data_IF_423345972384
#
_entry.id   IF_423345972384
#
_cell.length_a   1.000
_cell.length_b   1.000
_cell.length_c   1.000
_cell.angle_alpha   90.00
_cell.angle_beta   90.00
_cell.angle_gamma   90.00
#
_symmetry.space_group_name_H-M   'P 1'
#
loop_
_entity.id
_entity.type
_entity.pdbx_description
1 polymer ?
#
# COMPACT_ATOMS: atom_id res chain seq x y z
N UNK A 1 -19.00 15.98 24.90
CA UNK A 1 -19.52 17.09 25.03
C UNK A 1 -18.86 16.91 23.38
N UNK A 2 -20.20 16.71 22.22
CA UNK A 2 -19.66 16.47 20.57
C UNK A 2 -19.23 17.33 20.11
N UNK A 3 -18.26 17.65 19.53
CA UNK A 3 -17.78 18.84 17.77
C UNK A 3 -17.11 18.02 16.85
N UNK A 4 -18.41 17.94 15.90
CA UNK A 4 -18.43 17.27 14.52
C UNK A 4 -17.23 18.49 13.73
N UNK A 5 -16.30 17.32 13.09
CA UNK A 5 -15.67 17.69 12.21
C UNK A 5 -16.57 18.22 10.54
N UNK A 6 -16.69 18.92 10.10
CA UNK A 6 -17.68 19.36 8.76
C UNK A 6 -17.05 18.26 7.27
N UNK A 7 -17.10 17.49 6.43
CA UNK A 7 -16.37 17.36 5.63
C UNK A 7 -16.95 18.60 4.36
N UNK A 8 -15.67 19.09 3.99
CA UNK A 8 -16.00 19.85 2.40
C UNK A 8 -15.89 19.17 1.27
N UNK A 9 -17.15 19.01 0.46
CA UNK A 9 -17.34 18.43 -0.91
C UNK A 9 -16.89 18.97 -1.37
N UNK A 10 -15.85 19.07 -2.72
CA UNK A 10 -15.87 19.58 -3.75
C UNK A 10 -16.40 19.23 -4.99
N UNK A 11 -17.35 20.09 -5.39
CA UNK A 11 -18.08 19.30 -6.57
C UNK A 11 -16.98 19.95 -7.75
N UNK A 12 -16.77 19.09 -8.64
CA UNK A 12 -16.13 19.50 -10.43
C UNK A 12 -17.71 19.11 -11.52
N UNK A 13 -17.38 20.73 -11.85
CA UNK A 13 -18.37 21.21 -12.75
C UNK A 13 -17.79 20.72 -14.11
N UNK A 14 -18.52 19.69 -14.70
CA UNK A 14 -18.73 18.99 -16.10
C UNK A 14 -19.24 20.37 -17.22
N UNK A 15 -17.69 20.64 -18.12
CA UNK A 15 -18.46 21.67 -19.31
C UNK A 15 -18.67 20.71 -20.78
N UNK A 16 -18.73 21.26 -21.69
CA UNK A 16 -19.21 20.71 -22.68
C UNK A 16 -18.43 19.74 -24.18
N UNK A 17 -19.17 18.99 -24.94
CA UNK A 17 -18.43 18.13 -25.88
C UNK A 17 -18.62 19.25 -27.00
N UNK A 18 -17.44 19.50 -27.88
CA UNK A 18 -17.06 20.23 -29.07
C UNK A 18 -16.74 19.50 -29.91
N UNK A 19 -17.65 19.36 -31.43
CA UNK A 19 -17.85 19.05 -32.40
C UNK A 19 -16.67 20.09 -33.43
N UNK A 20 -15.86 19.23 -34.33
CA UNK A 20 -15.37 19.93 -35.62
C UNK A 20 -14.13 19.36 -36.26
N UNK A 21 -13.59 17.99 -36.99
CA UNK A 21 -13.33 18.06 -38.14
C UNK A 21 -12.43 17.93 -38.66
N UNK A 22 -11.88 17.09 -39.58
CA UNK A 22 -10.65 16.53 -40.19
C UNK A 22 -10.05 17.59 -40.66
N UNK A 23 -8.73 17.37 -40.80
CA UNK A 23 -7.80 17.92 -41.26
C UNK A 23 -6.47 17.87 -41.45
N UNK A 24 -5.66 16.93 -42.24
CA UNK A 24 -4.36 16.13 -42.60
C UNK A 24 -3.10 17.44 -42.71
N UNK A 25 -2.39 17.02 -41.94
CA UNK A 25 -1.24 17.83 -41.90
C UNK A 25 -0.11 16.71 -41.25
N UNK A 26 0.74 16.72 -42.40
CA UNK A 26 1.97 15.44 -41.74
C UNK A 26 3.47 16.26 -41.43
N UNK A 27 3.31 15.79 -39.67
CA UNK A 27 4.36 16.03 -39.17
C UNK A 27 5.40 15.53 -39.43
N UNK A 28 6.64 16.68 -39.94
CA UNK A 28 7.97 16.09 -40.20
C UNK A 28 9.04 15.97 -39.55
N UNK A 29 9.01 14.96 -38.26
CA UNK A 29 9.82 14.92 -37.46
C UNK A 29 10.27 13.30 -36.41
N UNK A 30 10.63 12.49 -37.69
CA UNK A 30 11.14 11.17 -37.20
C UNK A 30 12.53 11.07 -37.71
N UNK A 31 13.18 11.44 -35.79
CA UNK A 31 14.86 10.45 -36.25
C UNK A 31 15.11 10.39 -34.76
N UNK A 32 15.32 9.51 -34.63
CA UNK A 32 15.84 8.20 -33.19
C UNK A 32 17.24 8.67 -32.43
N UNK A 33 16.46 8.30 -31.22
CA UNK A 33 17.53 8.91 -30.22
C UNK A 33 16.93 8.40 -28.92
N UNK A 34 17.15 7.17 -28.48
CA UNK A 34 16.84 6.34 -27.73
C UNK A 34 17.36 7.71 -25.97
N UNK A 35 16.31 8.10 -25.92
CA UNK A 35 16.78 9.32 -24.70
C UNK A 35 16.13 8.54 -23.95
N UNK A 36 16.67 7.64 -22.66
CA UNK A 36 16.53 6.96 -21.60
C UNK A 36 16.15 8.45 -20.63
N UNK A 37 15.05 8.95 -20.93
CA UNK A 37 14.64 9.64 -19.57
C UNK A 37 14.57 8.90 -18.10
N UNK A 38 16.30 8.81 -17.95
CA UNK A 38 15.99 8.00 -16.52
C UNK A 38 15.38 9.10 -15.58
N UNK A 39 14.16 8.08 -15.05
CA UNK A 39 13.28 9.13 -14.22
C UNK A 39 14.18 8.98 -12.68
N UNK A 40 15.22 9.89 -12.44
CA UNK A 40 15.95 9.98 -11.35
C UNK A 40 14.61 10.69 -10.54
N UNK A 41 14.81 9.85 -8.97
CA UNK A 41 14.21 10.79 -8.09
C UNK A 41 12.97 10.90 -7.63
N UNK A 42 12.27 9.59 -8.06
CA UNK A 42 11.12 9.32 -7.04
C UNK A 42 11.33 7.98 -6.36
N UNK A 43 12.19 7.80 -5.71
CA UNK A 43 12.56 6.26 -4.96
C UNK A 43 11.58 5.98 -4.28
N UNK A 44 10.48 5.55 -4.88
CA UNK A 44 8.87 5.26 -5.04
C UNK A 44 9.50 3.89 -4.13
N UNK A 45 10.07 3.09 -5.06
CA UNK A 45 10.36 1.47 -4.67
C UNK A 45 11.58 1.22 -3.71
N UNK A 46 12.08 2.11 -3.07
CA UNK A 46 13.06 1.74 -1.81
C UNK A 46 11.65 1.29 -0.47
N UNK A 47 10.34 1.65 -0.78
CA UNK A 47 9.98 1.46 0.28
C UNK A 47 8.56 0.74 0.15
N UNK A 48 8.40 0.36 -0.91
CA UNK A 48 7.14 -0.06 -1.44
C UNK A 48 7.04 -1.18 -0.35
N UNK A 49 5.60 -1.43 0.07
CA UNK A 49 5.04 -2.62 0.52
C UNK A 49 5.36 -4.44 -0.28
N UNK A 50 5.40 -4.48 -1.35
CA UNK A 50 5.57 -5.06 -2.11
C UNK A 50 6.36 -4.74 -3.52
N UNK A 51 7.77 -4.51 -3.57
CA UNK A 51 8.57 -4.14 -4.66
C UNK A 51 8.60 -4.67 -5.97
N UNK A 52 8.41 -4.17 -7.08
CA UNK A 52 8.36 -4.73 -8.54
C UNK A 52 10.09 -5.81 -8.44
N UNK A 53 9.39 -6.96 -8.86
CA UNK A 53 7.97 -6.76 -9.89
C UNK A 53 7.33 -8.21 -9.02
N UNK A 54 7.65 -8.66 -7.53
CA UNK A 54 6.84 -9.41 -6.85
C UNK A 54 5.39 -9.12 -6.51
N UNK A 55 5.27 -7.80 -7.02
CA UNK A 55 3.87 -7.33 -6.75
C UNK A 55 2.89 -7.63 -8.18
N UNK A 56 3.65 -8.12 -9.58
CA UNK A 56 2.76 -7.99 -10.39
C UNK A 56 2.79 -9.58 -10.62
N UNK A 57 3.75 -10.43 -10.20
CA UNK A 57 3.86 -11.79 -9.87
C UNK A 57 3.05 -12.49 -9.18
N UNK A 58 2.55 -11.77 -8.18
CA UNK A 58 1.14 -12.37 -7.58
C UNK A 58 -0.60 -12.23 -7.49
N UNK A 59 -0.10 -11.70 -8.68
CA UNK A 59 -1.70 -10.60 -9.26
C UNK A 59 -2.79 -12.36 -10.01
N UNK A 60 -2.64 -13.07 -10.59
CA UNK A 60 -3.29 -13.96 -11.04
C UNK A 60 -3.17 -15.14 -10.12
N UNK A 61 -4.44 -15.82 -10.15
CA UNK A 61 -4.36 -16.93 -8.90
C UNK A 61 -3.29 -17.84 -9.04
N UNK A 62 -3.00 -18.22 -10.52
CA UNK A 62 -2.49 -19.61 -10.64
C UNK A 62 -0.71 -19.28 -9.98
N UNK A 63 -0.36 -17.96 -9.92
CA UNK A 63 1.10 -17.88 -9.25
C UNK A 63 1.05 -17.52 -7.56
N UNK A 64 -0.36 -16.94 -7.19
CA UNK A 64 -0.66 -16.72 -5.51
C UNK A 64 -0.59 -18.46 -5.77
N UNK A 65 -1.40 -19.35 -6.01
CA UNK A 65 -1.25 -20.91 -5.65
C UNK A 65 -0.32 -21.57 -5.90
N UNK A 66 0.84 -21.30 -6.35
CA UNK A 66 2.29 -21.45 -6.98
C UNK A 66 3.14 -21.09 -5.33
N UNK A 67 3.19 -20.34 -4.72
CA UNK A 67 3.55 -20.07 -3.38
C UNK A 67 3.13 -20.99 -2.36
N UNK A 68 2.20 -21.13 -2.42
CA UNK A 68 1.62 -22.13 -1.55
C UNK A 68 2.56 -24.10 -1.32
N UNK A 69 2.83 -23.98 -3.05
CA UNK A 69 3.72 -25.63 -3.17
C UNK A 69 4.46 -24.87 -2.86
N UNK A 70 5.57 -23.88 -3.65
CA UNK A 70 6.89 -23.43 -3.41
C UNK A 70 7.66 -23.60 -1.09
N UNK A 71 6.53 -22.41 -1.06
CA UNK A 71 7.14 -21.93 0.05
C UNK A 71 6.68 -23.15 1.50
N UNK A 72 6.26 -24.49 1.10
CA UNK A 72 6.03 -25.37 2.25
C UNK A 72 5.21 -24.60 3.09
N UNK A 73 3.81 -24.44 2.82
CA UNK A 73 2.75 -24.65 3.33
C UNK A 73 2.44 -26.14 4.21
N UNK A 74 2.05 -25.23 5.76
CA UNK A 74 2.15 -26.52 6.60
C UNK A 74 0.79 -27.64 6.22
N UNK A 75 1.51 -29.17 6.36
CA UNK A 75 0.45 -30.03 5.63
C UNK A 75 -0.83 -30.27 6.77
N UNK A 76 -0.62 -29.87 8.05
CA UNK A 76 -1.85 -29.79 8.07
C UNK A 76 -2.95 -28.73 7.86
N UNK A 77 -3.16 -27.66 7.34
CA UNK A 77 -2.98 -26.57 6.46
C UNK A 77 -4.22 -26.78 5.19
N UNK A 78 -2.78 -27.62 4.14
CA UNK A 78 -3.43 -28.28 3.29
C UNK A 78 -4.49 -28.95 3.37
N UNK A 79 -4.86 -29.89 4.27
CA UNK A 79 -6.36 -30.27 4.40
C UNK A 79 -7.13 -29.62 5.36
N UNK A 80 -6.81 -28.08 5.28
CA UNK A 80 -8.26 -27.72 5.57
C UNK A 80 -9.29 -27.38 4.65
N UNK A 81 -10.36 -27.16 5.46
CA UNK A 81 -11.49 -26.98 4.54
C UNK A 81 -11.64 -25.41 3.73
N UNK A 82 -10.75 -24.64 4.49
CA UNK A 82 -11.12 -22.83 4.81
C UNK A 82 -9.59 -22.72 4.50
N UNK A 83 -8.15 -23.05 4.66
CA UNK A 83 -7.45 -22.46 4.78
C UNK A 83 -6.47 -23.23 4.06
N UNK A 84 -6.79 -24.06 3.36
CA UNK A 84 -6.30 -25.03 1.77
C UNK A 84 -5.56 -23.77 0.73
N UNK A 85 -4.32 -24.48 0.35
CA UNK A 85 -3.77 -23.40 -0.77
C UNK A 85 -4.62 -22.61 -2.04
N UNK A 86 -5.61 -23.43 -2.09
CA UNK A 86 -6.75 -23.35 -3.61
C UNK A 86 -7.31 -21.87 -2.43
N UNK A 87 -7.95 -22.37 -1.45
CA UNK A 87 -9.30 -21.30 -0.91
C UNK A 87 -8.46 -20.10 -0.64
N UNK A 88 -7.12 -20.41 0.02
CA UNK A 88 -6.08 -18.76 0.23
C UNK A 88 -6.20 -18.17 -0.73
N UNK A 89 -5.48 -19.28 -2.15
CA UNK A 89 -5.06 -18.12 -3.36
C UNK A 89 -6.40 -17.75 -4.08
N UNK A 90 -7.56 -18.38 -3.80
CA UNK A 90 -8.68 -17.18 -4.27
C UNK A 90 -9.33 -16.44 -3.80
N UNK A 91 -9.04 -16.05 -2.40
CA UNK A 91 -9.91 -14.91 -2.20
C UNK A 91 -8.41 -13.27 -2.30
N UNK A 92 -7.14 -13.75 -2.46
CA UNK A 92 -6.00 -13.14 -3.00
C UNK A 92 -4.47 -13.00 -1.93
N UNK A 93 -4.86 -14.15 -1.53
CA UNK A 93 -3.34 -14.69 -0.09
C UNK A 93 -2.51 -15.53 -1.21
N UNK A 94 -1.86 -14.80 -1.05
CA UNK A 94 -0.31 -16.17 -1.11
C UNK A 94 0.37 -16.29 0.12
N UNK A 95 1.39 -17.63 -0.57
CA UNK A 95 2.38 -18.00 1.05
C UNK A 95 3.20 -17.12 0.93
N UNK A 96 4.11 -16.86 2.17
CA UNK A 96 5.37 -16.09 2.52
C UNK A 96 5.86 -17.44 3.44
N UNK A 97 5.48 -18.37 3.86
CA UNK A 97 6.33 -19.55 4.96
C UNK A 97 5.49 -20.04 5.60
N UNK A 98 5.76 -20.98 6.31
CA UNK A 98 5.29 -22.21 6.84
C UNK A 98 3.93 -22.04 7.09
N UNK A 99 3.11 -20.79 7.36
CA UNK A 99 1.99 -20.87 8.37
C UNK A 99 1.56 -19.25 7.66
N UNK A 100 2.87 -18.27 7.71
CA UNK A 100 2.70 -16.80 7.02
C UNK A 100 2.20 -17.52 5.46
N UNK A 101 1.18 -15.41 5.57
CA UNK A 101 0.29 -15.99 4.34
C UNK A 101 0.19 -13.57 4.17
N UNK A 102 0.38 -13.60 2.72
CA UNK A 102 0.44 -12.34 2.56
C UNK A 102 -0.94 -11.83 1.84
N UNK A 103 -2.00 -10.92 1.65
CA UNK A 103 -2.64 -10.58 0.77
C UNK A 103 -1.40 -9.24 -0.55
N UNK A 104 -2.36 -9.91 -2.14
CA UNK A 104 -1.55 -9.42 -2.86
C UNK A 104 -2.18 -7.74 -3.19
N UNK A 105 -3.15 -7.44 -2.85
CA UNK A 105 -4.36 -6.44 -2.88
C UNK A 105 -3.38 -5.16 -1.91
N UNK A 106 -3.45 -5.59 -0.84
CA UNK A 106 -3.09 -4.76 0.55
C UNK A 106 -1.72 -4.98 1.13
N UNK A 107 -1.10 -6.06 1.03
CA UNK A 107 -0.10 -6.68 1.37
C UNK A 107 0.14 -6.42 2.94
N UNK A 108 -1.09 -7.22 3.40
CA UNK A 108 -1.31 -7.27 4.83
C UNK A 108 -0.49 -8.59 5.16
N UNK A 109 0.15 -8.91 5.71
CA UNK A 109 0.65 -9.91 6.48
C UNK A 109 0.28 -10.23 7.62
N UNK A 110 0.00 -11.90 7.66
CA UNK A 110 -0.70 -12.43 8.57
C UNK A 110 0.56 -13.88 8.76
N UNK A 111 0.19 -14.45 10.11
CA UNK A 111 1.23 -15.27 10.38
C UNK A 111 0.51 -16.25 11.35
N UNK A 112 0.67 -17.47 11.98
CA UNK A 112 -0.07 -18.23 12.98
C UNK A 112 -1.57 -18.85 12.36
N UNK A 113 -1.41 -19.45 10.76
CA UNK A 113 -2.79 -19.59 10.42
C UNK A 113 -3.13 -20.87 11.26
N UNK A 114 -4.22 -21.38 11.94
CA UNK A 114 -4.47 -22.47 11.97
C UNK A 114 -6.22 -22.90 11.00
N UNK A 115 -6.22 -24.49 10.94
CA UNK A 115 -7.03 -25.10 10.13
C UNK A 115 -8.63 -24.58 10.42
N UNK A 116 -9.00 -24.03 11.41
CA UNK A 116 -9.97 -23.44 11.41
C UNK A 116 -10.67 -21.95 11.32
N UNK A 117 -9.74 -21.40 10.70
CA UNK A 117 -9.24 -19.79 10.26
C UNK A 117 -10.56 -19.74 9.45
N UNK A 118 -10.54 -18.72 9.32
CA UNK A 118 -11.67 -18.23 7.76
C UNK A 118 -10.96 -16.86 7.33
N UNK A 119 -9.77 -17.25 6.29
CA UNK A 119 -9.28 -16.52 5.79
C UNK A 119 -10.03 -14.80 5.11
N UNK A 120 -11.46 -15.18 4.56
CA UNK A 120 -12.06 -13.75 4.49
C UNK A 120 -12.17 -12.97 5.65
N UNK A 121 -12.31 -13.14 6.88
CA UNK A 121 -12.88 -12.69 7.89
C UNK A 121 -11.55 -11.80 9.20
N UNK A 122 -10.71 -13.05 8.62
CA UNK A 122 -9.47 -12.56 8.87
C UNK A 122 -8.71 -10.99 8.35
N UNK A 123 -9.21 -11.37 7.17
CA UNK A 123 -8.88 -9.86 6.21
C UNK A 123 -9.49 -8.92 6.46
N UNK A 124 -10.80 -8.68 7.01
CA UNK A 124 -12.15 -7.96 7.11
C UNK A 124 -11.79 -7.48 8.64
N UNK A 125 -11.17 -8.19 9.49
CA UNK A 125 -11.20 -8.00 10.73
C UNK A 125 -9.37 -6.85 11.07
N UNK A 126 -8.69 -7.83 10.17
CA UNK A 126 -7.14 -7.13 10.40
C UNK A 126 -6.75 -5.90 8.88
N UNK A 127 -7.54 -5.99 8.37
CA UNK A 127 -7.41 -5.37 6.58
C UNK A 127 -8.66 -3.89 6.63
N UNK A 128 -9.69 -3.96 7.23
CA UNK A 128 -11.23 -3.56 6.59
C UNK A 128 -11.10 -2.90 5.33
N UNK A 129 -9.73 -1.62 5.29
CA UNK A 129 -9.68 -0.98 4.26
C UNK A 129 -8.89 -1.26 2.57
N UNK A 130 -8.47 -2.86 2.70
CA UNK A 130 -7.88 -3.50 1.65
C UNK A 130 -8.93 -3.15 0.81
N UNK A 131 -8.54 -2.89 -0.69
CA UNK A 131 -8.99 -2.56 -2.00
C UNK A 131 -9.95 -3.97 -2.08
N UNK A 132 -9.48 -5.09 -2.09
CA UNK A 132 -10.52 -6.44 -2.22
C UNK A 132 -11.79 -6.46 -1.39
N UNK A 133 -11.52 -5.99 0.11
CA UNK A 133 -12.50 -6.18 1.40
C UNK A 133 -13.51 -5.09 0.98
N UNK A 134 -12.96 -3.73 0.61
CA UNK A 134 -13.53 -2.07 0.10
C UNK A 134 -14.82 -2.92 -1.13
N UNK A 135 -14.15 -3.41 -2.48
CA UNK A 135 -15.05 -3.63 -3.03
C UNK A 135 -15.55 -4.62 -3.25
N UNK A 136 -15.68 -5.49 -2.15
CA UNK A 136 -16.10 -6.98 -2.27
C UNK A 136 -16.09 -8.14 -3.34
N UNK A 137 -14.60 -7.88 -3.93
CA UNK A 137 -14.35 -8.59 -5.32
C UNK A 137 -13.94 -9.88 -4.71
N UNK A 138 -14.01 -10.90 -5.49
CA UNK A 138 -13.49 -12.29 -6.06
C UNK A 138 -12.36 -12.01 -6.78
N UNK A 139 -11.13 -12.42 -6.70
CA UNK A 139 -9.98 -11.50 -7.51
C UNK A 139 -10.41 -13.01 -7.99
N UNK A 140 -10.92 -14.21 -8.38
CA UNK A 140 -10.56 -14.78 -8.90
C UNK A 140 -12.43 -15.33 -10.11
N UNK A 141 -12.99 -14.48 -9.52
CA UNK A 141 -14.24 -14.19 -10.69
C UNK A 141 -13.99 -13.64 -12.06
N UNK A 142 -14.30 -13.80 -12.84
CA UNK A 142 -14.59 -13.09 -14.30
C UNK A 142 -15.11 -11.75 -14.09
N UNK A 143 -14.10 -10.83 -13.83
CA UNK A 143 -14.01 -9.40 -13.87
C UNK A 143 -14.47 -8.81 -15.05
N UNK A 144 -15.51 -7.82 -15.28
CA UNK A 144 -15.66 -7.34 -16.46
C UNK A 144 -14.06 -5.73 -16.14
N UNK A 145 -13.94 -5.12 -17.43
CA UNK A 145 -12.75 -4.58 -17.42
C UNK A 145 -12.94 -3.30 -16.39
N UNK A 146 -14.31 -3.06 -16.18
CA UNK A 146 -14.21 -1.79 -15.58
C UNK A 146 -13.84 -2.09 -13.79
N UNK A 147 -14.30 -3.36 -13.45
CA UNK A 147 -14.10 -3.90 -12.29
C UNK A 147 -12.84 -4.19 -12.08
N UNK A 148 -11.83 -4.54 -13.19
CA UNK A 148 -10.57 -5.27 -13.05
C UNK A 148 -9.78 -3.95 -13.12
N UNK A 149 -10.15 -2.41 -13.81
CA UNK A 149 -9.39 -1.42 -13.54
C UNK A 149 -9.40 -0.44 -12.46
N UNK A 150 -11.06 -0.71 -11.42
CA UNK A 150 -11.71 0.08 -10.36
C UNK A 150 -10.29 -0.83 -9.36
N UNK A 151 -10.25 -2.07 -9.19
CA UNK A 151 -9.68 -2.69 -8.78
C UNK A 151 -8.14 -2.63 -8.67
N UNK A 152 -7.37 -2.29 -10.03
CA UNK A 152 -5.97 -1.84 -10.07
C UNK A 152 -5.80 -0.84 -9.21
N UNK A 153 -6.83 0.51 -9.78
CA UNK A 153 -6.34 1.62 -9.55
C UNK A 153 -6.34 1.79 -7.57
N UNK A 154 -7.67 1.46 -7.27
CA UNK A 154 -7.64 0.82 -5.93
C UNK A 154 -6.41 0.34 -4.75
N UNK A 155 -5.78 -0.50 -5.57
CA UNK A 155 -4.67 -1.47 -5.11
C UNK A 155 -2.75 -0.30 -5.17
N UNK A 156 -3.24 0.60 -6.38
CA UNK A 156 -2.11 1.20 -6.18
C UNK A 156 -2.71 2.34 -5.59
N UNK A 157 -3.36 3.27 -5.28
CA UNK A 157 -3.59 4.05 -4.11
C UNK A 157 -3.92 4.01 -2.41
N UNK A 158 -4.41 2.59 -2.74
CA UNK A 158 -3.37 1.71 -1.24
C UNK A 158 -2.23 1.47 -0.99
N UNK A 159 -1.31 1.47 -1.63
CA UNK A 159 0.16 1.25 -1.84
C UNK A 159 1.14 2.75 -1.57
N UNK A 160 0.30 3.68 -2.67
CA UNK A 160 1.17 5.06 -2.19
C UNK A 160 0.76 5.53 -1.05
N UNK A 161 -0.74 5.05 -0.70
CA UNK A 161 -1.19 6.09 1.01
C UNK A 161 -0.23 5.35 1.86
N UNK A 162 0.20 3.89 2.19
CA UNK A 162 1.03 2.92 2.81
C UNK A 162 2.14 3.93 2.73
N UNK A 163 2.71 4.12 1.31
CA UNK A 163 4.31 4.38 1.43
C UNK A 163 3.89 6.02 2.18
N UNK A 164 3.17 6.37 1.69
CA UNK A 164 3.26 8.00 2.20
C UNK A 164 3.19 7.97 3.81
N UNK A 165 2.59 7.01 4.32
CA UNK A 165 2.35 7.05 5.99
C UNK A 165 3.30 7.24 6.99
N UNK A 166 3.79 5.66 6.47
CA UNK A 166 5.94 5.76 6.30
C UNK A 166 6.44 6.37 6.66
N UNK A 167 6.81 7.13 5.61
CA UNK A 167 7.61 8.22 5.09
C UNK A 167 7.06 9.51 6.12
N UNK A 168 5.92 9.42 6.24
CA UNK A 168 5.16 10.83 7.13
C UNK A 168 6.24 10.35 8.89
N UNK A 169 5.68 9.34 9.14
CA UNK A 169 5.58 8.76 10.46
C UNK A 169 7.58 8.71 11.08
N UNK A 170 8.28 8.26 10.13
CA UNK A 170 9.62 8.43 9.95
C UNK A 170 10.02 9.75 10.37
N UNK A 171 9.43 11.15 9.25
CA UNK A 171 9.59 12.22 9.32
C UNK A 171 9.64 12.68 10.91
N UNK A 172 8.47 12.46 11.19
CA UNK A 172 8.11 12.43 12.93
C UNK A 172 8.46 11.97 14.15
N UNK A 173 9.27 10.90 14.10
CA UNK A 173 10.27 10.62 14.56
C UNK A 173 11.01 11.24 14.67
N UNK A 174 12.08 11.76 13.27
CA UNK A 174 13.72 12.64 13.31
C UNK A 174 13.08 14.04 13.55
N UNK A 175 11.51 14.33 13.74
CA UNK A 175 11.40 15.87 14.31
C UNK A 175 11.24 15.77 15.89
N UNK A 176 11.01 14.71 16.20
CA UNK A 176 10.76 14.04 17.39
C UNK A 176 11.99 14.59 18.10
N UNK A 177 12.62 13.41 17.81
CA UNK A 177 14.20 13.51 18.43
C UNK A 177 15.21 14.73 17.87
N UNK A 178 14.96 15.46 16.72
CA UNK A 178 15.20 17.39 17.15
C UNK A 178 14.94 17.73 18.79
N UNK A 179 13.45 17.92 18.74
CA UNK A 179 12.95 18.68 19.44
C UNK A 179 13.91 18.10 20.76
N UNK A 180 13.84 16.99 21.17
CA UNK A 180 14.39 16.60 22.17
C UNK A 180 15.98 16.87 22.35
N UNK A 181 16.21 17.10 21.77
CA UNK A 181 18.28 17.53 21.71
C UNK A 181 17.74 18.86 21.88
N UNK A 182 17.34 19.77 20.92
CA UNK A 182 16.89 21.18 21.93
C UNK A 182 16.39 21.65 22.71
N UNK A 183 15.63 20.97 23.48
CA UNK A 183 15.11 20.77 24.60
C UNK A 183 15.75 20.70 25.83
N UNK A 184 17.04 19.39 25.85
CA UNK A 184 18.32 18.95 26.96
C UNK A 184 19.41 20.13 26.08
N UNK A 185 19.19 20.60 25.01
CA UNK A 185 20.48 21.92 25.33
C UNK A 185 19.73 23.24 25.79
N UNK A 186 18.57 23.81 26.18
CA UNK A 186 18.06 24.83 26.33
C UNK A 186 18.11 24.06 28.19
N UNK A 187 17.94 23.24 28.46
CA UNK A 187 18.23 22.93 29.62
C UNK A 187 19.73 23.11 30.48
N UNK A 188 20.39 22.27 29.61
CA UNK A 188 21.82 22.62 29.51
C UNK A 188 22.25 24.10 29.96
N UNK A 189 21.92 24.94 29.06
CA UNK A 189 22.40 26.48 28.78
C UNK A 189 21.41 27.21 30.29
N UNK A 190 20.38 26.66 30.68
CA UNK A 190 19.55 27.59 31.38
C UNK A 190 20.42 27.37 32.96
N UNK A 191 20.86 25.87 32.92
CA UNK A 191 21.92 25.30 34.36
C UNK A 191 23.30 26.63 34.43
N UNK A 192 23.50 26.26 33.34
CA UNK A 192 25.14 26.92 33.07
C UNK A 192 24.72 28.76 33.45
N UNK A 193 24.29 29.24 32.59
CA UNK A 193 23.43 30.90 32.80
C UNK A 193 23.06 30.88 34.35
N UNK A 194 22.18 30.06 35.31
CA UNK A 194 21.84 29.77 36.52
C UNK A 194 23.26 30.12 37.62
N UNK A 195 24.05 29.02 36.78
CA UNK A 195 25.76 28.71 37.63
C UNK A 195 26.42 30.03 37.51
N UNK A 196 26.42 31.11 36.34
CA UNK A 196 27.49 31.19 36.15
C UNK A 196 26.73 33.11 37.02
N UNK A 197 25.60 33.61 36.91
CA UNK A 197 24.67 34.66 37.17
C UNK A 197 23.97 34.86 38.49
N UNK A 198 23.84 33.39 38.96
CA UNK A 198 22.76 33.25 39.93
C UNK A 198 21.42 33.24 39.71
N UNK A 199 20.42 32.88 41.01
CA UNK A 199 19.09 32.35 40.50
C UNK A 199 18.36 33.95 40.38
N UNK A 200 18.68 35.14 40.42
CA UNK A 200 18.05 36.53 40.72
C UNK A 200 17.79 37.00 39.68
N UNK A 201 17.77 36.32 38.03
CA UNK A 201 17.56 37.26 36.55
C UNK A 201 16.75 36.81 36.00
#
# INVERSE_FOLDING_TARGET
MSRDAKTMSFGIASDPVGTGTDSTESSPWVSEGDGNAQSDNLNVTLFDPCPEPERFQVRSYAKRLETFTTMKWKASLCKSKTCNPEKMAEIGWFCTGTDSAKCYACFKDLEGWVAKDNPKKEHEDHCPNCPLVVLGIDPRAELTIRQQLQLNTKIEFYRLRLIRTREWEKVQEKEEAQKKVLVEMQNKLKKELEYEYGPDL
#
